data_IF_199079852067
#
_entry.id   IF_199079852067
#
_cell.length_a   1.000
_cell.length_b   1.000
_cell.length_c   1.000
_cell.angle_alpha   90.00
_cell.angle_beta   90.00
_cell.angle_gamma   90.00
#
_symmetry.space_group_name_H-M   'P 1'
#
loop_
_entity.id
_entity.type
_entity.pdbx_description
1 polymer ?
#
# COMPACT_ATOMS: atom_id res chain seq x y z
N UNK A 1 10.77 5.44 -11.85
CA UNK A 1 10.13 5.23 -10.99
C UNK A 1 11.05 4.15 -10.11
N UNK A 2 10.96 4.38 -8.86
CA UNK A 2 11.93 3.20 -7.91
C UNK A 2 10.97 2.43 -7.48
N UNK A 3 11.54 0.79 -8.12
CA UNK A 3 11.39 -0.16 -7.90
C UNK A 3 11.92 -0.29 -6.02
N UNK A 4 10.36 -0.63 -5.50
CA UNK A 4 10.10 -1.10 -3.90
C UNK A 4 10.47 -2.27 -4.07
N UNK A 5 11.32 -2.75 -3.07
CA UNK A 5 11.66 -4.18 -2.52
C UNK A 5 9.95 -4.49 -1.73
N UNK A 6 9.86 -5.99 -1.30
CA UNK A 6 8.74 -6.53 -0.52
C UNK A 6 8.23 -5.74 0.64
N UNK A 7 9.64 -5.49 1.60
CA UNK A 7 9.78 -4.97 2.74
C UNK A 7 8.87 -3.39 2.66
N UNK A 8 9.69 -2.49 1.86
CA UNK A 8 9.50 -1.11 1.31
C UNK A 8 7.80 -1.08 1.35
N UNK A 9 7.39 -1.92 0.50
CA UNK A 9 6.37 -2.04 -0.11
C UNK A 9 4.78 -2.28 0.95
N UNK A 10 5.29 -3.21 2.26
CA UNK A 10 4.69 -3.39 3.25
C UNK A 10 4.66 -2.28 4.23
N UNK A 11 6.07 -1.55 4.57
CA UNK A 11 6.04 -0.21 5.02
C UNK A 11 4.72 0.87 4.76
N UNK A 12 5.22 1.13 3.43
CA UNK A 12 4.44 2.18 2.80
C UNK A 12 2.93 2.02 3.18
N UNK A 13 2.45 0.59 2.65
CA UNK A 13 1.45 0.39 2.94
C UNK A 13 1.08 0.62 4.45
N UNK A 14 1.22 -0.04 5.26
CA UNK A 14 1.35 0.64 6.90
C UNK A 14 1.27 1.59 7.17
N UNK A 15 2.24 2.59 6.62
CA UNK A 15 2.45 3.97 6.87
C UNK A 15 0.94 4.84 6.36
N UNK A 16 0.11 4.38 5.15
CA UNK A 16 -1.01 4.95 4.20
C UNK A 16 -2.73 3.92 5.54
N UNK A 17 -2.09 3.00 5.90
CA UNK A 17 -3.92 2.93 6.70
C UNK A 17 -3.62 3.25 7.47
N UNK A 18 -2.04 3.74 8.39
CA UNK A 18 -2.22 4.76 10.10
C UNK A 18 -2.85 6.04 9.60
N UNK A 19 -2.25 6.53 8.34
CA UNK A 19 -2.50 7.81 7.67
C UNK A 19 -4.49 7.90 7.99
N UNK A 20 -4.71 7.26 6.91
CA UNK A 20 -6.75 6.42 6.75
C UNK A 20 -7.05 6.59 7.90
N UNK A 21 -6.52 5.72 9.05
CA UNK A 21 -6.83 6.11 10.27
C UNK A 21 -7.43 7.21 10.99
N UNK A 22 -5.97 7.91 10.92
CA UNK A 22 -5.71 9.13 11.77
C UNK A 22 -7.13 9.99 11.01
N UNK A 23 -6.87 9.76 9.48
CA UNK A 23 -7.44 11.14 8.97
C UNK A 23 -9.29 11.22 9.35
N UNK A 24 -9.47 9.74 9.24
CA UNK A 24 -10.77 9.22 9.31
C UNK A 24 -11.44 9.69 10.85
N UNK A 25 -10.46 9.81 11.75
CA UNK A 25 -10.80 10.72 13.33
C UNK A 25 -11.30 11.73 13.56
N UNK A 26 -10.44 12.89 12.85
CA UNK A 26 -10.78 14.27 12.58
C UNK A 26 -12.14 14.27 12.66
N UNK A 27 -13.09 15.65 13.30
CA UNK A 27 -14.11 15.73 13.22
C UNK A 27 -14.92 16.30 11.52
N UNK A 28 -13.77 16.77 10.65
CA UNK A 28 -13.71 17.27 9.63
C UNK A 28 -12.29 16.31 8.50
N UNK A 29 -12.85 14.91 8.65
CA UNK A 29 -11.86 14.33 7.72
C UNK A 29 -12.44 14.52 6.20
N UNK A 30 -10.85 15.14 5.49
CA UNK A 30 -10.97 15.38 4.09
C UNK A 30 -11.24 13.87 3.12
N UNK A 31 -12.01 13.85 2.56
CA UNK A 31 -12.77 12.56 1.64
C UNK A 31 -11.91 12.55 0.86
N UNK A 32 -11.60 13.45 -0.17
CA UNK A 32 -10.60 13.60 -1.43
C UNK A 32 -9.18 12.79 -1.07
N UNK A 33 -8.42 13.51 0.26
CA UNK A 33 -7.28 12.86 0.64
C UNK A 33 -7.27 11.33 1.17
N UNK A 34 -8.60 11.00 1.57
CA UNK A 34 -9.03 9.58 1.66
C UNK A 34 -9.06 8.46 1.11
N UNK A 35 -9.72 9.24 -0.06
CA UNK A 35 -9.75 8.39 -1.53
C UNK A 35 -8.54 8.32 -1.91
N UNK A 36 -7.55 9.34 -2.51
CA UNK A 36 -6.37 9.27 -2.91
C UNK A 36 -5.52 8.06 -2.23
N UNK A 37 -5.52 8.80 -0.81
CA UNK A 37 -4.60 7.65 -0.33
C UNK A 37 -4.78 5.66 0.10
N UNK A 38 -6.41 5.76 -0.25
CA UNK A 38 -6.87 4.24 -0.50
C UNK A 38 -6.79 4.03 -2.16
N UNK A 39 -7.22 4.66 -3.02
CA UNK A 39 -6.37 4.01 -4.20
C UNK A 39 -4.97 3.75 -4.07
N UNK A 40 -3.75 4.80 -3.84
CA UNK A 40 -2.15 4.41 -3.76
C UNK A 40 -1.97 3.05 -3.21
N UNK A 41 -2.73 3.07 -1.60
CA UNK A 41 -2.69 1.73 -1.25
C UNK A 41 -3.00 0.09 -2.02
N UNK A 42 -4.27 0.27 -2.62
CA UNK A 42 -4.97 -0.48 -3.18
C UNK A 42 -3.66 -0.84 -4.16
N UNK A 43 -2.89 -0.48 -4.86
CA UNK A 43 -1.67 -0.14 -6.31
C UNK A 43 -0.85 -0.56 -5.38
N UNK A 44 -0.47 -0.25 -4.10
CA UNK A 44 0.60 -0.88 -3.60
C UNK A 44 0.14 -2.42 -3.04
N UNK A 45 -0.69 -2.70 -2.64
CA UNK A 45 -1.06 -4.23 -2.49
C UNK A 45 -0.68 -5.01 -3.64
N UNK A 46 -1.73 -4.69 -4.58
CA UNK A 46 -1.22 -4.91 -6.37
C UNK A 46 0.58 -5.18 -6.51
N UNK A 47 1.14 -4.56 -6.41
CA UNK A 47 2.74 -4.48 -6.72
C UNK A 47 3.27 -5.44 -5.40
N UNK A 48 2.63 -5.69 -4.55
CA UNK A 48 2.95 -6.53 -3.76
C UNK A 48 2.83 -7.75 -3.71
N UNK A 49 1.29 -7.99 -4.21
CA UNK A 49 1.37 -9.54 -4.83
C UNK A 49 1.74 -10.09 -5.81
N UNK A 50 2.06 -9.01 -6.83
CA UNK A 50 2.67 -9.43 -8.10
C UNK A 50 4.37 -9.72 -7.65
N UNK A 51 5.02 -9.06 -6.61
CA UNK A 51 6.36 -9.40 -6.38
C UNK A 51 6.67 -10.79 -5.30
N UNK A 52 5.05 -11.11 -4.46
CA UNK A 52 5.21 -12.03 -4.13
C UNK A 52 4.81 -13.54 -4.79
N UNK A 53 4.25 -13.25 -6.11
CA UNK A 53 3.65 -14.45 -6.68
C UNK A 53 5.49 -14.99 -7.76
N UNK A 54 5.83 -13.81 -7.84
CA UNK A 54 7.14 -13.96 -8.84
C UNK A 54 8.15 -14.58 -7.93
N UNK A 55 8.39 -14.06 -7.03
CA UNK A 55 9.43 -14.70 -6.04
C UNK A 55 8.88 -16.44 -5.49
N UNK A 56 7.74 -16.49 -5.36
CA UNK A 56 6.86 -18.00 -5.10
C UNK A 56 6.94 -18.62 -6.44
N UNK A 57 6.80 -18.23 -7.75
CA UNK A 57 7.35 -19.30 -8.89
C UNK A 57 8.89 -19.04 -9.13
N UNK A 58 9.43 -18.41 -8.74
CA UNK A 58 10.90 -18.28 -9.48
C UNK A 58 11.43 -19.85 -8.03
N UNK A 59 10.88 -19.82 -6.65
CA UNK A 59 11.25 -21.26 -6.08
C UNK A 59 10.74 -22.35 -6.56
N UNK A 60 9.86 -22.89 -7.32
CA UNK A 60 9.29 -23.51 -7.85
C UNK A 60 9.91 -23.94 -8.92
N UNK A 61 10.76 -23.30 -9.54
CA UNK A 61 11.34 -23.64 -11.02
C UNK A 61 12.73 -24.08 -11.05
#
# INVERSE_FOLDING_TARGET
>A
MTLLNARQLRAEIARLTRALYEEARKPEPDRSLVRLWDLRRERLKEQLWILEMNATAARWR
#
